data_IF_547558665037
#
_entry.id   IF_547558665037
#
_cell.length_a   1.000
_cell.length_b   1.000
_cell.length_c   1.000
_cell.angle_alpha   90.00
_cell.angle_beta   90.00
_cell.angle_gamma   90.00
#
_symmetry.space_group_name_H-M   'P 1'
#
loop_
_entity.id
_entity.type
_entity.pdbx_description
1 polymer ?
#
# COMPACT_ATOMS: atom_id res chain seq x y z
N UNK A 1 9.45 -7.94 -36.61
CA UNK A 1 9.16 -7.26 -35.28
C UNK A 1 8.54 -8.22 -34.53
N UNK A 2 9.28 -9.11 -33.69
CA UNK A 2 8.00 -9.54 -32.91
C UNK A 2 7.51 -8.50 -31.23
N UNK A 3 6.53 -8.00 -30.98
CA UNK A 3 6.64 -7.68 -29.51
C UNK A 3 5.84 -8.06 -28.87
N UNK A 4 7.02 -8.79 -27.84
CA UNK A 4 7.57 -9.92 -27.14
C UNK A 4 6.10 -9.02 -25.94
N UNK A 5 4.97 -9.10 -25.91
CA UNK A 5 3.86 -8.68 -24.94
C UNK A 5 4.01 -9.96 -24.05
N UNK A 6 5.29 -9.43 -23.10
CA UNK A 6 5.33 -10.21 -21.63
C UNK A 6 3.89 -9.92 -21.04
N UNK A 7 3.27 -10.04 -20.59
CA UNK A 7 2.33 -10.00 -19.26
C UNK A 7 3.27 -10.51 -18.20
N UNK A 8 3.55 -8.96 -17.49
CA UNK A 8 4.54 -9.01 -16.61
C UNK A 8 3.90 -10.42 -15.50
N UNK A 9 5.09 -11.40 -14.99
CA UNK A 9 4.55 -12.12 -14.49
C UNK A 9 4.47 -11.77 -12.85
N UNK A 10 2.74 -12.05 -12.80
CA UNK A 10 2.21 -11.02 -11.39
C UNK A 10 2.60 -12.24 -10.38
N UNK A 11 2.53 -11.63 -9.13
CA UNK A 11 3.25 -12.31 -7.69
C UNK A 11 4.14 -12.74 -7.86
N UNK A 12 5.29 -12.32 -8.76
CA UNK A 12 6.59 -12.79 -8.34
C UNK A 12 7.53 -11.00 -8.73
N UNK A 13 9.12 -11.20 -7.63
CA UNK A 13 9.83 -9.82 -8.12
C UNK A 13 10.44 -9.96 -9.25
N UNK A 14 10.16 -8.89 -10.08
CA UNK A 14 11.24 -8.41 -11.35
C UNK A 14 12.00 -7.70 -10.85
N UNK A 15 13.39 -7.83 -11.75
CA UNK A 15 13.95 -6.83 -11.33
C UNK A 15 13.65 -5.38 -12.18
N UNK A 16 13.26 -4.02 -12.19
CA UNK A 16 12.93 -2.96 -12.55
C UNK A 16 13.92 -1.52 -11.76
N UNK A 17 13.65 -0.63 -12.39
CA UNK A 17 14.33 0.38 -12.28
C UNK A 17 13.06 1.05 -11.31
N UNK A 18 13.07 2.26 -10.83
CA UNK A 18 11.88 3.46 -10.22
C UNK A 18 11.20 3.90 -11.41
N UNK A 19 11.74 3.95 -12.45
CA UNK A 19 10.75 5.26 -13.33
C UNK A 19 10.33 4.05 -14.05
N UNK A 20 10.90 3.02 -14.50
CA UNK A 20 9.98 1.29 -14.83
C UNK A 20 8.72 1.12 -14.20
N UNK A 21 8.93 1.23 -12.54
CA UNK A 21 7.81 0.92 -11.67
C UNK A 21 6.62 2.02 -11.53
N UNK A 22 7.30 2.91 -11.89
CA UNK A 22 5.83 4.02 -11.40
C UNK A 22 5.22 4.16 -13.18
N UNK A 23 5.86 3.91 -14.69
CA UNK A 23 5.26 3.82 -15.99
C UNK A 23 4.25 2.73 -15.22
N UNK A 24 4.82 1.51 -14.79
CA UNK A 24 3.64 0.42 -14.75
C UNK A 24 2.85 0.28 -14.26
N UNK A 25 2.42 1.11 -12.75
CA UNK A 25 1.60 1.30 -11.81
C UNK A 25 0.48 2.34 -12.75
N UNK A 26 0.97 2.90 -13.95
CA UNK A 26 0.08 3.91 -14.47
C UNK A 26 -0.68 2.83 -15.34
N UNK A 27 -0.67 1.75 -15.55
CA UNK A 27 -0.81 1.10 -16.86
C UNK A 27 -2.41 0.60 -16.16
N UNK A 28 -3.74 0.82 -17.01
CA UNK A 28 -4.84 0.76 -16.82
C UNK A 28 -5.29 -0.69 -16.52
N UNK A 29 -4.27 -1.73 -17.29
CA UNK A 29 -4.43 -2.91 -16.89
C UNK A 29 -4.05 -3.65 -15.89
N UNK A 30 -3.74 -2.74 -14.66
CA UNK A 30 -3.37 -2.52 -13.26
C UNK A 30 -4.23 -1.97 -12.00
N UNK A 31 -5.62 -1.34 -12.28
CA UNK A 31 -5.86 -0.52 -11.52
C UNK A 31 -6.57 -1.25 -10.37
N UNK A 32 -6.48 -2.18 -10.48
CA UNK A 32 -7.11 -3.39 -9.33
C UNK A 32 -6.34 -4.16 -8.90
N UNK A 33 -4.32 -4.02 -9.03
CA UNK A 33 -3.32 -4.22 -8.66
C UNK A 33 -2.99 -3.91 -7.74
N UNK A 34 -2.11 -4.73 -6.42
CA UNK A 34 -1.20 -3.85 -5.92
C UNK A 34 0.46 -3.33 -6.66
N UNK A 35 0.97 -2.43 -6.33
CA UNK A 35 1.79 -2.47 -6.87
C UNK A 35 2.90 -2.13 -5.99
N UNK A 36 4.31 -3.07 -5.82
CA UNK A 36 5.09 -2.64 -4.43
C UNK A 36 6.84 -2.77 -5.75
N UNK A 37 7.28 -2.14 -4.70
CA UNK A 37 9.04 -1.58 -4.86
C UNK A 37 9.69 -1.82 -3.88
N UNK A 38 10.92 -2.57 -4.17
CA UNK A 38 11.91 -2.77 -3.46
C UNK A 38 13.27 -3.02 -3.90
N UNK A 39 13.82 -1.79 -3.59
CA UNK A 39 15.44 -2.00 -3.73
C UNK A 39 15.44 -2.85 -5.14
N UNK A 40 15.06 -1.88 -6.23
CA UNK A 40 15.16 -2.34 -7.67
C UNK A 40 14.82 -3.61 -8.28
N UNK A 41 13.56 -4.04 -7.32
CA UNK A 41 12.80 -4.92 -7.53
C UNK A 41 11.41 -4.67 -6.96
N UNK A 42 10.30 -4.76 -8.89
CA UNK A 42 9.00 -4.54 -8.62
C UNK A 42 8.03 -5.68 -8.34
N UNK A 43 6.89 -5.94 -7.92
CA UNK A 43 5.98 -6.58 -8.02
C UNK A 43 4.41 -6.19 -8.39
N UNK A 44 4.00 -7.16 -8.90
CA UNK A 44 2.59 -6.50 -8.90
C UNK A 44 1.77 -7.71 -8.63
N UNK A 45 0.46 -7.81 -8.08
CA UNK A 45 -0.15 -8.64 -6.72
C UNK A 45 -1.97 -8.57 -7.63
N UNK A 46 -2.49 -9.32 -7.61
CA UNK A 46 -3.15 -9.15 -8.15
C UNK A 46 -4.36 -10.36 -7.10
N UNK A 47 -4.58 -9.61 -5.90
CA UNK A 47 -5.39 -9.96 -4.98
C UNK A 47 -6.87 -10.06 -5.16
N UNK A 48 -7.31 -11.03 -5.40
CA UNK A 48 -8.75 -11.20 -5.13
C UNK A 48 -9.05 -10.85 -3.81
N UNK A 49 -9.42 -9.28 -3.43
CA UNK A 49 -10.26 -8.70 -2.45
C UNK A 49 -11.49 -9.41 -2.40
N UNK A 50 -11.61 -10.54 -1.64
CA UNK A 50 -12.70 -11.39 -1.28
C UNK A 50 -13.62 -10.83 0.09
N UNK A 51 -14.59 -11.48 0.15
CA UNK A 51 -15.27 -11.23 1.22
C UNK A 51 -14.69 -11.20 2.73
N UNK A 52 -14.18 -12.11 2.61
CA UNK A 52 -13.16 -13.09 3.91
C UNK A 52 -12.17 -11.70 3.85
N UNK A 53 -11.32 -11.38 3.08
CA UNK A 53 -10.21 -9.85 3.15
C UNK A 53 -11.10 -8.94 4.09
N UNK A 54 -12.20 -8.51 3.45
CA UNK A 54 -12.87 -7.21 3.96
C UNK A 54 -13.59 -7.43 5.08
N UNK A 55 -13.68 -8.93 5.13
CA UNK A 55 -14.32 -9.27 6.60
C UNK A 55 -13.49 -9.22 7.96
N UNK A 56 -12.26 -9.55 7.80
CA UNK A 56 -11.43 -9.73 8.52
C UNK A 56 -10.71 -8.22 8.85
N UNK A 57 -10.17 -7.56 7.61
CA UNK A 57 -9.95 -6.25 7.40
C UNK A 57 -10.62 -5.45 8.76
N UNK A 58 -11.98 -5.17 8.30
CA UNK A 58 -13.20 -4.74 9.19
C UNK A 58 -12.81 -5.16 10.32
N UNK A 59 -13.03 -6.25 10.71
CA UNK A 59 -12.94 -6.74 12.79
C UNK A 59 -11.77 -5.88 13.01
N UNK A 60 -10.72 -5.98 12.37
CA UNK A 60 -9.21 -5.55 12.85
C UNK A 60 -9.31 -4.07 13.29
N UNK A 61 -9.53 -3.26 11.85
CA UNK A 61 -9.57 -1.72 12.00
C UNK A 61 -10.85 -1.53 13.15
N UNK A 62 -11.36 -1.86 13.36
CA UNK A 62 -13.07 -1.62 14.12
C UNK A 62 -12.40 -1.72 16.04
N UNK A 63 -11.48 -3.50 16.34
CA UNK A 63 -11.09 -3.58 17.41
C UNK A 63 -9.86 -2.40 18.01
N UNK A 64 -8.89 -2.34 16.91
CA UNK A 64 -8.05 -1.25 17.57
C UNK A 64 -8.85 0.21 17.75
N UNK A 65 -9.77 0.88 16.69
CA UNK A 65 -10.06 1.57 17.29
C UNK A 65 -10.97 2.37 18.21
N UNK A 66 -11.62 0.92 18.65
CA UNK A 66 -12.21 0.89 20.21
C UNK A 66 -11.71 0.55 20.70
N UNK A 67 -10.15 0.37 20.99
CA UNK A 67 -9.51 0.35 22.25
C UNK A 67 -9.06 1.72 22.24
N UNK A 68 -8.52 2.26 21.09
CA UNK A 68 -7.82 3.46 21.47
C UNK A 68 -8.88 4.50 21.91
N UNK A 69 -9.95 4.17 21.88
CA UNK A 69 -10.99 5.05 22.10
C UNK A 69 -11.33 4.95 23.82
N UNK A 70 -10.99 4.05 23.84
CA UNK A 70 -11.69 3.14 25.62
C UNK A 70 -10.08 3.75 26.56
N UNK A 71 -9.27 3.67 25.87
CA UNK A 71 -7.81 4.16 26.53
C UNK A 71 -7.37 5.63 26.62
N UNK A 72 -8.42 6.52 25.26
CA UNK A 72 -8.07 7.73 24.67
C UNK A 72 -7.00 8.17 23.96
N UNK A 73 -6.32 6.83 23.68
CA UNK A 73 -5.08 6.65 22.81
C UNK A 73 -5.54 7.75 20.93
N UNK A 74 -5.27 8.55 20.71
CA UNK A 74 -4.86 9.55 19.39
C UNK A 74 -4.36 8.14 18.47
N UNK A 75 -5.43 8.25 17.58
CA UNK A 75 -4.71 6.79 16.29
C UNK A 75 -5.40 7.86 15.07
N UNK A 76 -4.43 8.02 14.41
CA UNK A 76 -4.75 7.91 12.70
C UNK A 76 -4.56 6.88 12.10
N UNK A 77 -5.40 6.22 11.01
CA UNK A 77 -5.53 5.09 10.65
C UNK A 77 -5.84 4.97 9.62
N UNK A 78 -4.76 5.41 8.66
CA UNK A 78 -5.49 5.52 6.83
C UNK A 78 -5.27 3.67 6.24
N UNK A 79 -6.66 3.70 5.72
CA UNK A 79 -6.59 1.87 4.88
C UNK A 79 -6.46 2.19 3.58
N UNK A 80 -6.14 1.25 2.84
CA UNK A 80 -5.91 1.23 1.65
C UNK A 80 -5.05 2.23 0.88
N UNK A 81 -4.17 2.61 1.88
CA UNK A 81 -2.94 3.42 1.32
C UNK A 81 -1.95 3.22 0.98
N UNK A 82 -1.05 3.91 0.22
CA UNK A 82 0.33 3.73 -0.53
C UNK A 82 1.08 4.60 -0.21
N UNK A 83 2.42 4.44 0.10
CA UNK A 83 3.62 5.03 0.89
C UNK A 83 4.82 5.04 -0.01
N UNK A 84 5.26 5.62 -0.46
CA UNK A 84 6.50 6.13 -1.44
C UNK A 84 7.60 6.41 -0.91
N UNK A 85 8.78 6.43 -0.95
CA UNK A 85 10.33 6.40 -0.67
C UNK A 85 10.97 6.18 -1.85
N UNK A 86 10.85 7.80 -2.62
CA UNK A 86 11.38 7.68 -4.30
C UNK A 86 12.74 6.73 -4.79
N UNK A 87 12.41 6.21 -5.43
CA UNK A 87 14.12 5.31 -5.69
C UNK A 87 14.48 4.27 -4.62
N UNK A 88 13.42 3.64 -3.53
CA UNK A 88 14.04 3.04 -2.31
C UNK A 88 12.76 1.77 -2.01
N UNK A 89 11.57 2.54 -1.94
CA UNK A 89 10.71 1.32 -2.00
C UNK A 89 8.78 2.34 -2.04
N UNK A 90 7.85 0.88 -2.57
CA UNK A 90 6.38 1.40 -2.24
C UNK A 90 5.89 0.12 -1.72
N UNK A 91 5.03 0.48 -0.79
CA UNK A 91 4.28 -0.33 0.56
C UNK A 91 2.80 -0.01 0.53
N UNK A 92 2.09 -0.87 0.21
CA UNK A 92 0.55 -0.85 0.36
C UNK A 92 0.05 -1.74 1.75
N UNK A 93 -0.24 -1.13 3.08
CA UNK A 93 -0.13 -2.24 3.37
C UNK A 93 -1.46 -2.22 3.76
N UNK A 94 -2.27 -3.60 4.02
CA UNK A 94 -3.77 -3.37 4.35
C UNK A 94 -4.18 -2.68 5.66
N UNK A 95 -3.46 -1.95 6.76
CA UNK A 95 -3.75 -1.65 7.28
C UNK A 95 -2.73 -0.35 8.36
N UNK A 96 -2.78 0.96 8.15
CA UNK A 96 -1.51 1.04 8.75
C UNK A 96 -1.74 2.54 10.20
N UNK A 97 -1.13 2.19 11.21
CA UNK A 97 -1.96 2.99 12.21
C UNK A 97 -0.63 3.44 12.52
N UNK A 98 -1.00 4.97 13.45
CA UNK A 98 -0.28 6.39 13.67
C UNK A 98 -0.69 6.61 15.12
N UNK A 99 0.28 6.30 15.94
CA UNK A 99 -0.12 6.82 17.40
C UNK A 99 0.02 8.62 17.05
N UNK A 100 -0.50 9.27 17.21
CA UNK A 100 -0.84 10.63 17.16
C UNK A 100 -0.47 11.68 18.64
N UNK A 101 0.69 12.40 18.78
CA UNK A 101 0.43 13.26 20.35
C UNK A 101 0.02 14.56 19.88
N UNK A 102 -0.69 14.93 18.52
CA UNK A 102 -1.23 16.44 18.04
C UNK A 102 -1.95 15.86 17.36
N UNK A 103 -3.33 16.74 17.08
CA UNK A 103 -4.18 16.99 15.73
C UNK A 103 -3.67 17.47 14.35
N UNK A 104 -2.46 17.99 14.39
CA UNK A 104 -1.79 18.07 13.52
C UNK A 104 -1.37 16.75 12.41
N UNK A 105 -1.21 15.66 13.16
CA UNK A 105 -0.17 14.73 12.50
C UNK A 105 -1.17 13.94 11.78
N UNK A 106 -2.99 14.14 12.17
CA UNK A 106 -3.61 13.60 11.84
C UNK A 106 -4.27 13.90 10.13
N UNK A 107 -3.58 15.10 9.66
CA UNK A 107 -3.92 15.69 8.47
C UNK A 107 -2.16 15.23 7.28
N UNK A 108 -1.02 14.76 8.08
CA UNK A 108 -0.26 14.58 7.26
C UNK A 108 -0.29 13.71 5.57
N UNK A 109 0.46 14.30 4.66
CA UNK A 109 0.41 13.53 3.54
C UNK A 109 1.19 12.13 3.86
N UNK A 110 1.19 11.35 3.17
CA UNK A 110 1.28 9.68 3.63
C UNK A 110 2.97 9.67 3.04
N UNK A 111 3.55 10.49 2.61
CA UNK A 111 4.79 10.73 1.96
C UNK A 111 5.51 10.86 2.86
N UNK A 112 4.79 11.60 4.23
CA UNK A 112 5.49 12.71 5.17
C UNK A 112 5.62 11.57 6.33
N UNK A 113 4.58 10.61 6.43
CA UNK A 113 4.52 9.51 7.61
C UNK A 113 5.42 8.01 6.97
N UNK A 114 6.16 8.36 5.90
CA UNK A 114 7.24 7.26 5.63
C UNK A 114 8.62 7.44 6.12
N UNK A 115 9.18 7.31 7.07
CA UNK A 115 11.01 7.49 7.58
C UNK A 115 11.73 7.17 6.31
#
# INVERSE_FOLDING_TARGET
MRSLQTQPLTDTWIAASWDEYLQLIENPAYDKAKGYYYRGHLRIEMLPVGLDHATDHSIIAFAINLFCVIKGIRLMMPDNCSYRKAGVQECQPDLSCYVCQTTMQMTGNANALAG
#
